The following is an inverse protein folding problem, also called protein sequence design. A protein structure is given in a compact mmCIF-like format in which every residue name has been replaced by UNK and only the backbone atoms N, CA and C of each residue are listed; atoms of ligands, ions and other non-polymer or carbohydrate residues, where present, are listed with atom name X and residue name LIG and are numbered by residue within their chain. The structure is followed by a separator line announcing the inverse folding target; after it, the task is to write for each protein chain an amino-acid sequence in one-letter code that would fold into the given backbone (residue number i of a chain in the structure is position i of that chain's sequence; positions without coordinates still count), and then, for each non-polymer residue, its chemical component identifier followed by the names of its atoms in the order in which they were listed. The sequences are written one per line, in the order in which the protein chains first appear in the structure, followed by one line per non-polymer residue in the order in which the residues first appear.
data_IF_498283984039
#
_entry.id   IF_498283984039
#
_cell.length_a   1.000
_cell.length_b   1.000
_cell.length_c   1.000
_cell.angle_alpha   90.00
_cell.angle_beta   90.00
_cell.angle_gamma   90.00
#
_symmetry.space_group_name_H-M   'P 1'
#
loop_
_entity.id
_entity.type
_entity.pdbx_description
1 polymer ?
#
# COMPACT_ATOMS: atom_id res chain seq x y z
N UNK A 1 -131.88 44.11 -52.97
CA UNK A 1 -130.85 43.90 -53.82
C UNK A 1 -129.71 44.51 -54.45
N UNK A 2 -129.41 45.46 -54.52
CA UNK A 2 -128.49 46.33 -54.96
C UNK A 2 -127.10 46.09 -53.80
N UNK A 3 -127.74 46.94 -52.61
CA UNK A 3 -127.16 47.15 -51.41
C UNK A 3 -126.46 45.98 -50.94
N UNK A 4 -127.05 44.62 -50.50
CA UNK A 4 -126.69 43.25 -50.41
C UNK A 4 -125.59 42.92 -51.41
N UNK A 5 -125.36 43.32 -52.81
CA UNK A 5 -124.30 42.91 -53.56
C UNK A 5 -123.04 44.16 -53.52
N UNK A 6 -123.47 45.13 -53.33
CA UNK A 6 -122.17 46.09 -52.92
C UNK A 6 -121.55 45.81 -51.20
N UNK A 7 -122.47 45.14 -50.41
CA UNK A 7 -121.63 44.81 -49.28
C UNK A 7 -120.91 43.71 -49.59
N UNK A 8 -121.33 42.71 -50.05
CA UNK A 8 -120.35 41.28 -50.72
C UNK A 8 -119.35 41.41 -51.39
N UNK A 9 -119.52 42.95 -52.22
CA UNK A 9 -118.50 42.83 -52.86
C UNK A 9 -117.26 43.76 -52.43
N UNK A 10 -117.80 44.33 -51.14
CA UNK A 10 -117.13 44.88 -50.36
C UNK A 10 -116.31 43.70 -49.39
N UNK A 11 -116.63 42.96 -49.27
CA UNK A 11 -116.22 41.88 -48.44
C UNK A 11 -115.48 40.95 -49.22
N UNK A 12 -116.01 40.57 -50.37
CA UNK A 12 -115.11 40.22 -51.26
C UNK A 12 -113.60 40.96 -51.05
N UNK A 13 -113.75 41.90 -51.14
CA UNK A 13 -112.77 42.98 -51.52
C UNK A 13 -111.30 42.90 -50.38
N UNK A 14 -112.23 43.30 -49.23
CA UNK A 14 -111.51 43.09 -47.83
C UNK A 14 -110.72 41.69 -47.38
N UNK A 15 -111.64 40.19 -47.74
CA UNK A 15 -110.68 38.56 -48.11
C UNK A 15 -109.59 38.66 -48.82
N UNK A 16 -110.13 39.38 -50.35
CA UNK A 16 -108.83 39.27 -51.34
C UNK A 16 -107.65 39.95 -50.53
N UNK A 17 -108.02 40.97 -50.18
CA UNK A 17 -106.90 41.97 -49.53
C UNK A 17 -105.81 41.66 -48.38
N UNK A 18 -107.03 40.67 -47.28
CA UNK A 18 -106.33 40.18 -46.40
C UNK A 18 -105.54 39.02 -46.75
N UNK A 19 -105.74 38.05 -47.82
CA UNK A 19 -105.17 36.97 -48.37
C UNK A 19 -103.83 37.35 -48.86
N UNK A 20 -104.22 38.78 -49.68
CA UNK A 20 -102.72 38.79 -50.22
C UNK A 20 -101.89 39.37 -49.03
N UNK A 21 -102.54 39.65 -48.41
CA UNK A 21 -101.47 40.62 -47.33
C UNK A 21 -101.05 39.53 -46.12
N UNK A 22 -101.58 38.22 -46.02
CA UNK A 22 -101.27 37.15 -45.23
C UNK A 22 -100.68 36.15 -46.21
N UNK A 23 -100.29 36.30 -47.71
CA UNK A 23 -99.23 35.31 -48.47
C UNK A 23 -98.36 36.09 -48.52
N UNK A 24 -97.86 37.32 -48.84
CA UNK A 24 -97.00 38.55 -48.40
C UNK A 24 -96.24 38.38 -47.24
N UNK A 25 -96.76 38.02 -45.74
CA UNK A 25 -96.52 37.77 -44.41
C UNK A 25 -95.93 35.85 -44.61
N UNK A 26 -96.51 35.20 -45.42
CA UNK A 26 -95.97 33.89 -45.38
C UNK A 26 -94.58 33.78 -46.26
N UNK A 27 -94.55 34.85 -47.47
CA UNK A 27 -93.68 35.11 -48.11
C UNK A 27 -92.17 35.40 -47.18
N UNK A 28 -92.72 36.28 -46.62
CA UNK A 28 -91.68 37.15 -45.97
C UNK A 28 -90.89 36.04 -44.69
N UNK A 29 -92.25 35.50 -43.93
CA UNK A 29 -91.94 34.48 -42.65
C UNK A 29 -90.61 33.06 -43.25
N UNK A 30 -90.97 32.75 -44.67
CA UNK A 30 -90.30 31.79 -45.07
C UNK A 30 -88.67 32.19 -45.69
N UNK A 31 -88.91 33.58 -46.51
CA UNK A 31 -87.35 34.23 -46.38
C UNK A 31 -86.65 34.32 -45.22
N UNK A 32 -87.35 34.81 -43.78
CA UNK A 32 -86.41 34.95 -43.05
C UNK A 32 -86.48 33.65 -42.09
N UNK A 33 -86.89 32.24 -42.48
CA UNK A 33 -86.84 30.79 -41.88
C UNK A 33 -85.59 30.59 -42.81
N UNK A 34 -85.61 30.71 -44.35
CA UNK A 34 -84.45 30.16 -44.87
C UNK A 34 -83.33 30.92 -44.42
N UNK A 35 -83.14 32.28 -44.07
CA UNK A 35 -82.13 33.09 -43.55
C UNK A 35 -81.71 32.54 -42.42
N UNK A 36 -82.45 32.02 -41.20
CA UNK A 36 -82.09 31.45 -40.40
C UNK A 36 -81.53 30.32 -40.13
N UNK A 37 -81.99 29.49 -41.25
CA UNK A 37 -81.30 27.96 -41.56
C UNK A 37 -79.79 28.45 -41.80
N UNK A 38 -79.82 29.04 -43.01
CA UNK A 38 -78.45 29.57 -43.43
C UNK A 38 -77.60 30.43 -42.44
N UNK A 39 -77.89 30.83 -41.66
CA UNK A 39 -76.93 31.29 -40.31
C UNK A 39 -76.76 29.98 -39.56
N UNK A 40 -77.73 29.59 -39.43
CA UNK A 40 -77.39 28.47 -38.07
C UNK A 40 -76.72 26.81 -38.45
N UNK A 41 -76.71 27.09 -40.17
CA UNK A 41 -75.69 25.80 -40.80
C UNK A 41 -74.36 26.66 -41.10
N UNK A 42 -73.83 27.65 -41.26
CA UNK A 42 -72.76 28.03 -41.13
C UNK A 42 -72.18 27.70 -39.59
N UNK A 43 -73.40 29.02 -38.61
CA UNK A 43 -72.27 28.32 -37.03
C UNK A 43 -72.21 26.86 -37.03
N UNK A 44 -73.07 26.14 -36.90
CA UNK A 44 -72.99 24.29 -37.16
C UNK A 44 -71.23 24.03 -37.80
N UNK A 45 -71.31 24.30 -39.32
CA UNK A 45 -69.95 24.43 -39.77
C UNK A 45 -68.81 24.90 -38.77
N UNK A 46 -68.88 25.99 -38.72
CA UNK A 46 -67.81 26.81 -37.58
C UNK A 46 -67.65 26.16 -36.87
N UNK A 47 -68.85 25.62 -35.93
CA UNK A 47 -68.44 24.91 -34.57
C UNK A 47 -67.72 23.57 -34.74
N UNK A 48 -68.46 22.86 -36.32
CA UNK A 48 -67.38 21.85 -36.44
C UNK A 48 -66.09 21.57 -36.38
N UNK A 49 -65.48 22.89 -37.22
CA UNK A 49 -64.28 23.22 -37.53
C UNK A 49 -63.75 23.08 -35.96
N UNK A 50 -63.92 23.84 -35.20
CA UNK A 50 -63.64 24.32 -34.04
C UNK A 50 -63.52 23.08 -32.78
N UNK A 51 -64.65 21.94 -33.14
CA UNK A 51 -64.48 20.85 -32.43
C UNK A 51 -63.31 20.19 -33.29
N UNK A 52 -63.03 20.39 -34.63
CA UNK A 52 -61.85 19.31 -35.04
C UNK A 52 -60.68 20.02 -34.79
N UNK A 53 -60.54 20.99 -34.39
CA UNK A 53 -59.09 21.75 -34.72
C UNK A 53 -58.97 21.22 -33.01
N UNK A 54 -59.62 21.67 -31.87
CA UNK A 54 -59.78 21.12 -30.69
C UNK A 54 -59.28 19.54 -30.18
N UNK A 55 -59.51 18.86 -30.84
CA UNK A 55 -59.41 17.28 -31.24
C UNK A 55 -57.67 17.18 -31.38
N UNK A 56 -57.34 17.57 -32.75
CA UNK A 56 -56.02 17.56 -33.30
C UNK A 56 -55.25 18.19 -31.59
N UNK A 57 -55.33 19.48 -31.69
CA UNK A 57 -55.03 20.11 -30.26
C UNK A 57 -54.28 19.31 -28.89
N UNK A 58 -55.97 18.13 -28.56
CA UNK A 58 -55.77 17.22 -27.88
C UNK A 58 -54.60 16.01 -27.94
N UNK A 59 -54.66 15.70 -29.42
CA UNK A 59 -54.26 14.65 -30.02
C UNK A 59 -52.56 14.34 -29.53
N UNK A 60 -52.32 16.00 -30.13
CA UNK A 60 -50.71 16.72 -30.21
C UNK A 60 -50.31 16.81 -28.47
N UNK A 61 -51.01 17.30 -27.86
CA UNK A 61 -51.04 17.04 -26.30
C UNK A 61 -50.47 16.09 -25.76
N UNK A 62 -51.56 15.15 -25.88
CA UNK A 62 -51.74 13.90 -25.63
C UNK A 62 -50.00 12.74 -25.96
N UNK A 63 -49.48 13.50 -27.15
CA UNK A 63 -48.67 12.81 -28.11
C UNK A 63 -47.02 13.25 -26.94
N UNK A 64 -47.06 14.63 -26.51
CA UNK A 64 -46.21 15.53 -26.06
C UNK A 64 -46.15 15.36 -24.33
N UNK A 65 -47.34 14.88 -23.78
CA UNK A 65 -47.18 14.47 -22.69
C UNK A 65 -46.39 13.14 -22.10
N UNK A 66 -47.03 11.93 -23.28
CA UNK A 66 -46.76 10.60 -23.05
C UNK A 66 -44.76 11.06 -22.85
N UNK A 67 -44.51 11.34 -24.64
CA UNK A 67 -43.27 11.92 -24.83
C UNK A 67 -42.15 12.08 -23.41
N UNK A 68 -43.12 13.60 -22.62
CA UNK A 68 -42.34 13.62 -21.80
C UNK A 68 -42.49 12.88 -20.47
N UNK A 69 -43.31 11.61 -20.58
CA UNK A 69 -43.14 10.82 -19.36
C UNK A 69 -42.27 9.88 -19.65
N UNK A 70 -41.92 9.31 -21.12
CA UNK A 70 -41.02 8.32 -21.15
C UNK A 70 -39.23 9.23 -20.92
N UNK A 71 -39.56 10.52 -21.13
CA UNK A 71 -37.95 11.47 -20.62
C UNK A 71 -38.02 11.07 -19.54
N UNK A 72 -38.86 11.29 -18.72
CA UNK A 72 -38.77 11.38 -17.18
C UNK A 72 -38.81 10.35 -16.76
N UNK A 73 -39.25 9.01 -17.15
CA UNK A 73 -38.90 7.33 -16.71
C UNK A 73 -37.32 7.14 -17.22
N UNK A 74 -36.77 7.24 -18.06
CA UNK A 74 -35.54 6.97 -18.60
C UNK A 74 -34.08 8.40 -17.78
N UNK A 75 -34.83 9.45 -17.44
CA UNK A 75 -33.89 10.54 -16.36
C UNK A 75 -34.10 9.51 -15.13
N UNK A 76 -35.01 9.16 -14.81
CA UNK A 76 -35.12 8.51 -13.04
C UNK A 76 -34.58 7.27 -13.08
N UNK A 77 -34.20 6.43 -14.37
CA UNK A 77 -33.50 5.24 -14.13
C UNK A 77 -31.92 5.60 -14.44
N UNK A 78 -31.36 6.77 -15.05
CA UNK A 78 -30.14 7.13 -15.47
C UNK A 78 -30.01 7.72 -13.43
N UNK A 79 -30.92 8.34 -13.27
CA UNK A 79 -30.18 9.12 -11.96
C UNK A 79 -30.13 7.99 -10.61
N UNK A 80 -31.07 6.62 -10.88
CA UNK A 80 -30.63 5.31 -9.89
C UNK A 80 -29.84 5.16 -10.10
N UNK A 81 -29.23 4.94 -11.41
CA UNK A 81 -27.75 4.21 -11.75
C UNK A 81 -26.87 4.78 -11.40
N UNK A 82 -26.60 6.22 -11.91
CA UNK A 82 -25.71 6.93 -10.84
C UNK A 82 -25.72 6.68 -9.78
N UNK A 83 -26.48 7.23 -8.58
CA UNK A 83 -26.86 6.72 -7.55
C UNK A 83 -26.15 5.45 -7.16
N UNK A 84 -26.08 4.21 -7.10
CA UNK A 84 -25.65 3.70 -7.23
C UNK A 84 -24.13 3.17 -7.39
N UNK A 85 -24.14 4.07 -8.42
CA UNK A 85 -22.38 4.03 -8.53
C UNK A 85 -21.78 4.49 -7.72
N UNK A 86 -22.09 5.65 -7.47
CA UNK A 86 -21.96 6.63 -6.20
C UNK A 86 -21.61 5.98 -5.19
N UNK A 87 -22.64 5.34 -4.49
CA UNK A 87 -22.59 4.15 -3.40
C UNK A 87 -21.44 3.37 -3.26
N UNK A 88 -21.43 2.67 -4.44
CA UNK A 88 -20.57 1.53 -4.69
C UNK A 88 -18.82 2.68 -4.34
N UNK A 89 -18.60 3.75 -5.11
CA UNK A 89 -17.74 4.01 -5.06
C UNK A 89 -17.46 4.74 -3.02
N UNK A 90 -18.15 5.47 -3.18
CA UNK A 90 -17.85 5.55 -1.72
C UNK A 90 -17.40 4.17 -0.98
N UNK A 91 -18.27 2.90 -0.91
CA UNK A 91 -17.42 1.42 -0.18
C UNK A 91 -16.19 1.71 -1.00
N UNK A 92 -15.52 1.46 -1.57
CA UNK A 92 -14.45 1.29 -1.88
C UNK A 92 -13.44 2.05 -1.75
N UNK A 93 -13.58 3.69 -1.90
CA UNK A 93 -12.88 4.75 -0.83
C UNK A 93 -12.98 4.43 0.71
N UNK A 94 -13.91 4.02 1.78
CA UNK A 94 -14.17 3.88 3.20
C UNK A 94 -13.07 2.56 3.03
N UNK A 95 -12.97 1.59 1.90
CA UNK A 95 -12.25 0.35 2.11
C UNK A 95 -10.77 0.44 1.96
N UNK A 96 -10.17 1.30 1.05
CA UNK A 96 -9.30 1.91 1.04
C UNK A 96 -8.81 2.94 1.62
N UNK A 97 -9.47 3.39 2.79
CA UNK A 97 -8.56 4.01 3.74
C UNK A 97 -8.59 3.48 4.48
N UNK A 98 -9.64 1.97 5.43
CA UNK A 98 -9.02 1.42 6.13
C UNK A 98 -7.67 0.69 5.65
N UNK A 99 -7.58 0.15 4.58
CA UNK A 99 -5.99 0.01 3.91
C UNK A 99 -5.26 0.38 4.06
N UNK A 100 -4.97 1.65 4.06
CA UNK A 100 -3.92 2.95 4.62
C UNK A 100 -4.23 3.08 5.89
N UNK A 101 -4.84 2.98 7.04
CA UNK A 101 -4.76 2.91 8.20
C UNK A 101 -3.81 1.87 8.59
N UNK A 102 -4.32 0.87 8.27
CA UNK A 102 -3.56 -0.29 8.39
C UNK A 102 -1.71 -0.93 7.93
N UNK A 103 -1.87 0.00 6.94
CA UNK A 103 -0.92 -0.05 6.13
C UNK A 103 0.58 1.25 6.83
N UNK A 104 -0.50 2.20 7.38
CA UNK A 104 0.92 3.08 8.31
C UNK A 104 0.98 2.84 9.61
N UNK A 105 0.34 1.84 10.24
CA UNK A 105 0.32 1.22 11.44
C UNK A 105 1.36 0.18 10.99
N UNK A 106 1.18 -0.59 10.59
CA UNK A 106 2.72 -1.53 9.86
C UNK A 106 3.41 -0.48 9.75
N UNK A 107 3.83 0.50 8.77
CA UNK A 107 4.96 1.28 8.67
C UNK A 107 5.86 1.63 10.10
N UNK A 108 4.65 1.97 11.30
CA UNK A 108 5.23 2.85 12.81
C UNK A 108 5.64 1.19 12.76
N UNK A 109 4.99 0.47 13.00
CA UNK A 109 5.17 -0.84 14.00
C UNK A 109 6.99 -1.29 13.23
N UNK A 110 7.34 -1.56 12.10
CA UNK A 110 8.15 -2.11 11.33
C UNK A 110 9.43 -1.02 11.79
N UNK A 111 9.34 0.22 11.56
CA UNK A 111 10.34 1.82 11.94
C UNK A 111 10.72 1.30 13.65
N UNK A 112 9.05 1.35 14.49
CA UNK A 112 10.08 1.01 15.95
C UNK A 112 10.88 -0.19 15.86
N UNK A 113 10.65 -1.33 15.62
CA UNK A 113 11.18 -2.96 15.18
C UNK A 113 12.79 -2.32 15.26
N UNK A 114 12.71 -1.67 13.63
CA UNK A 114 14.01 -1.35 13.40
C UNK A 114 14.85 -0.66 14.35
N UNK A 115 14.38 0.72 14.94
CA UNK A 115 14.96 1.34 15.76
C UNK A 115 15.30 0.52 17.34
N UNK A 116 14.63 -0.50 18.06
CA UNK A 116 14.84 -1.64 19.06
C UNK A 116 16.32 -2.55 18.44
N UNK A 117 16.07 -2.45 17.54
CA UNK A 117 17.43 -3.53 16.72
C UNK A 117 18.38 -3.27 16.71
N UNK A 118 18.76 -1.78 15.99
CA UNK A 118 19.47 -0.98 16.04
C UNK A 118 20.17 -0.46 17.37
N UNK A 119 18.93 -0.27 18.27
CA UNK A 119 19.76 0.08 20.05
C UNK A 119 20.42 -1.13 20.47
N UNK A 120 20.03 -2.60 20.03
CA UNK A 120 20.68 -3.70 20.55
C UNK A 120 21.32 -3.94 19.76
N UNK A 121 21.77 -4.07 18.77
CA UNK A 121 23.07 -4.04 18.02
C UNK A 121 24.22 -3.28 18.46
N UNK A 122 23.86 -1.69 19.08
CA UNK A 122 24.55 -0.68 19.56
C UNK A 122 25.18 -0.94 21.31
N UNK A 123 24.14 -1.85 21.91
CA UNK A 123 24.40 -2.12 23.01
C UNK A 123 25.28 -3.42 22.61
N UNK A 124 25.01 -4.25 22.30
CA UNK A 124 26.27 -5.61 21.94
C UNK A 124 27.48 -5.05 21.43
N UNK A 125 27.25 -4.27 20.48
CA UNK A 125 28.90 -3.59 20.41
C UNK A 125 29.47 -3.03 21.25
N UNK A 126 29.07 -2.16 21.89
CA UNK A 126 29.86 -1.76 23.18
C UNK A 126 30.25 -2.78 23.99
N UNK A 127 29.16 -3.96 24.75
CA UNK A 127 29.76 -4.74 24.96
C UNK A 127 30.64 -5.66 24.98
N UNK A 128 30.66 -6.13 23.85
CA UNK A 128 32.02 -6.60 22.72
C UNK A 128 33.14 -6.01 22.83
N UNK A 129 33.10 -4.75 22.94
CA UNK A 129 34.47 -3.68 22.71
C UNK A 129 34.91 -3.64 24.42
N UNK A 130 34.15 -3.58 25.18
CA UNK A 130 34.53 -3.75 26.67
C UNK A 130 34.84 -4.96 27.01
N UNK A 131 34.50 -5.78 26.55
CA UNK A 131 35.13 -7.65 27.07
C UNK A 131 36.06 -7.74 25.81
N UNK A 132 36.60 -6.98 24.66
CA UNK A 132 37.83 -7.50 23.98
C UNK A 132 38.83 -6.51 24.75
N UNK A 133 38.54 -5.05 25.22
CA UNK A 133 39.60 -4.38 25.71
C UNK A 133 40.08 -5.12 27.63
N UNK A 134 38.74 -5.61 28.07
CA UNK A 134 38.97 -6.49 29.13
C UNK A 134 40.32 -7.66 28.95
N UNK A 135 39.83 -8.79 28.10
CA UNK A 135 40.59 -9.54 27.34
C UNK A 135 41.90 -8.94 26.92
N UNK A 136 42.08 -8.09 26.35
CA UNK A 136 43.83 -7.63 26.04
C UNK A 136 44.45 -7.22 27.17
N UNK A 137 43.83 -6.76 28.62
CA UNK A 137 44.98 -6.19 29.33
C UNK A 137 44.96 -7.84 30.21
N UNK A 138 43.88 -8.25 30.45
CA UNK A 138 44.35 -9.60 30.74
C UNK A 138 45.59 -10.22 29.91
N UNK A 139 45.85 -10.24 28.73
CA UNK A 139 47.05 -11.16 27.97
C UNK A 139 47.67 -10.37 28.07
N UNK A 140 48.17 -8.76 28.23
CA UNK A 140 49.12 -7.99 28.33
C UNK A 140 49.55 -8.15 29.89
N UNK A 141 48.66 -8.78 31.08
CA UNK A 141 49.72 -8.81 31.84
C UNK A 141 49.99 -10.34 32.11
N UNK A 142 49.16 -10.96 31.32
CA UNK A 142 49.50 -12.87 31.53
C UNK A 142 51.31 -12.78 30.81
N UNK A 143 51.36 -11.89 29.99
CA UNK A 143 52.61 -11.67 28.97
C UNK A 143 53.75 -10.81 29.58
N UNK A 144 53.89 -9.92 31.02
CA UNK A 144 54.13 -9.59 31.81
C UNK A 144 54.93 -10.31 32.58
N UNK A 145 54.07 -11.15 33.37
CA UNK A 145 53.96 -12.01 34.10
C UNK A 145 55.18 -13.47 33.45
N UNK A 146 55.10 -13.85 32.33
CA UNK A 146 55.94 -15.02 31.84
C UNK A 146 57.10 -13.89 32.08
N UNK A 147 57.18 -12.92 31.34
CA UNK A 147 58.36 -12.11 30.90
C UNK A 147 59.15 -12.42 31.97
N UNK A 148 58.52 -11.80 33.16
CA UNK A 148 59.12 -11.91 34.90
C UNK A 148 59.62 -13.76 35.41
N UNK A 149 58.74 -14.87 34.99
CA UNK A 149 59.18 -15.95 35.53
C UNK A 149 60.28 -16.41 34.45
N UNK A 150 60.60 -16.14 32.96
CA UNK A 150 61.34 -15.89 32.18
C UNK A 150 62.43 -15.58 32.84
N UNK A 151 62.75 -14.15 33.02
CA UNK A 151 63.91 -13.57 33.89
C UNK A 151 64.30 -14.48 35.16
N UNK A 152 62.97 -14.98 35.96
CA UNK A 152 63.81 -15.62 37.21
C UNK A 152 64.22 -16.89 37.16
N UNK A 153 63.51 -17.78 35.92
CA UNK A 153 64.16 -19.00 35.47
C UNK A 153 65.92 -18.57 34.95
N UNK A 154 65.68 -17.98 34.21
CA UNK A 154 67.60 -17.51 33.97
C UNK A 154 68.53 -17.33 35.09
N UNK A 155 67.65 -16.16 35.73
CA UNK A 155 68.54 -16.30 37.06
C UNK A 155 68.70 -17.28 37.97
N UNK A 156 68.12 -17.89 38.07
CA UNK A 156 68.12 -19.25 39.34
C UNK A 156 69.01 -20.25 38.08
N UNK A 157 69.04 -20.32 36.80
CA UNK A 157 69.88 -20.89 36.14
C UNK A 157 71.19 -20.73 36.26
N UNK A 158 71.36 -19.53 36.19
CA UNK A 158 72.77 -18.90 37.06
C UNK A 158 73.28 -19.27 38.14
N UNK A 159 72.36 -19.25 38.70
CA UNK A 159 72.58 -20.01 40.47
C UNK A 159 72.88 -21.10 40.66
N UNK A 160 71.97 -21.62 40.12
CA UNK A 160 72.32 -23.44 39.80
C UNK A 160 73.86 -23.18 38.71
N UNK A 161 74.15 -22.68 38.06
CA UNK A 161 75.44 -23.17 37.50
C UNK A 161 76.95 -22.58 38.29
N UNK A 162 76.65 -21.47 39.24
CA UNK A 162 77.42 -21.37 39.76
C UNK A 162 77.42 -21.99 41.40
N UNK A 163 76.47 -22.61 41.99
CA UNK A 163 76.86 -23.64 42.57
C UNK A 163 76.80 -24.95 42.06
N UNK A 164 76.99 -24.78 41.38
CA UNK A 164 77.47 -26.35 41.06
C UNK A 164 79.13 -26.07 40.65
N UNK A 165 79.26 -25.28 40.30
CA UNK A 165 80.78 -24.76 40.15
C UNK A 165 81.80 -24.64 41.81
N UNK A 166 81.00 -24.21 42.59
CA UNK A 166 81.28 -24.52 43.93
C UNK A 166 81.43 -25.75 44.25
N UNK A 167 80.56 -26.88 44.06
CA UNK A 167 79.99 -27.76 44.24
C UNK A 167 81.70 -28.69 43.84
N UNK A 168 81.86 -28.32 42.50
CA UNK A 168 82.90 -29.06 42.02
C UNK A 168 83.92 -28.60 42.49
N UNK A 169 84.08 -27.25 42.93
CA UNK A 169 85.55 -26.68 43.89
C UNK A 169 85.51 -27.39 45.15
N UNK A 170 84.28 -27.62 45.88
CA UNK A 170 83.96 -28.13 47.34
C UNK A 170 84.09 -29.74 47.37
N UNK A 171 83.96 -30.37 45.71
CA UNK A 171 84.37 -31.66 45.66
C UNK A 171 86.09 -32.07 45.82
N UNK A 172 86.88 -31.26 44.59
CA UNK A 172 88.12 -30.44 44.26
C UNK A 172 88.85 -30.58 45.86
N UNK A 173 88.24 -30.17 47.25
CA UNK A 173 88.67 -29.90 48.46
C UNK A 173 88.20 -30.88 49.22
N UNK A 174 88.59 -31.48 50.14
CA UNK A 174 88.09 -32.15 50.72
C UNK A 174 86.88 -31.47 51.90
N UNK A 175 85.51 -31.29 51.86
CA UNK A 175 84.61 -30.42 52.27
C UNK A 175 83.61 -31.36 53.48
N UNK A 176 83.55 -30.97 54.45
CA UNK A 176 82.83 -31.46 56.01
C UNK A 176 81.68 -31.97 55.55
N UNK A 177 81.04 -32.67 56.67
CA UNK A 177 79.57 -33.42 56.21
C UNK A 177 78.27 -32.04 56.28
N UNK A 178 78.80 -30.97 57.09
CA UNK A 178 77.81 -30.02 57.41
C UNK A 178 77.15 -29.38 56.66
N UNK A 179 78.10 -29.19 55.04
CA UNK A 179 78.08 -28.51 53.98
C UNK A 179 77.41 -29.18 53.08
N UNK A 180 77.06 -30.18 53.21
CA UNK A 180 76.61 -31.26 52.09
C UNK A 180 74.51 -31.52 52.84
N UNK A 181 75.01 -31.15 54.27
CA UNK A 181 73.66 -31.44 54.69
C UNK A 181 72.47 -30.15 54.81
N UNK A 182 73.34 -29.13 54.92
CA UNK A 182 72.57 -27.71 54.71
C UNK A 182 72.37 -27.49 52.92
N UNK A 183 72.94 -28.10 51.92
CA UNK A 183 72.78 -28.08 50.94
C UNK A 183 71.67 -28.65 50.31
N UNK A 184 71.39 -30.16 51.36
CA UNK A 184 70.43 -31.17 51.21
C UNK A 184 68.98 -30.22 51.56
N UNK A 185 69.15 -29.62 52.91
CA UNK A 185 68.11 -28.60 53.52
C UNK A 185 67.30 -27.54 52.34
N UNK A 186 68.61 -27.03 51.65
CA UNK A 186 68.03 -25.92 50.33
C UNK A 186 67.05 -26.61 49.38
N UNK A 187 68.10 -28.01 48.75
CA UNK A 187 67.15 -28.50 47.48
C UNK A 187 65.93 -29.03 48.31
N UNK A 188 65.83 -29.63 49.28
CA UNK A 188 64.26 -30.02 49.65
C UNK A 188 63.53 -28.69 49.78
N UNK A 189 63.96 -27.31 50.33
CA UNK A 189 62.73 -26.33 50.61
C UNK A 189 62.77 -25.55 48.77
N UNK A 190 63.84 -26.30 47.79
CA UNK A 190 63.37 -25.95 46.18
C UNK A 190 62.36 -26.47 46.07
N UNK A 191 62.52 -27.94 46.52
CA UNK A 191 61.55 -29.16 45.61
C UNK A 191 60.16 -28.94 46.55
N UNK A 192 59.60 -28.20 47.92
CA UNK A 192 59.12 -28.15 48.57
C UNK A 192 58.08 -26.74 47.76
N UNK A 193 58.76 -25.63 47.45
CA UNK A 193 58.36 -24.41 46.43
C UNK A 193 57.79 -25.01 44.90
N UNK A 194 58.71 -25.51 44.22
CA UNK A 194 58.04 -26.03 43.13
C UNK A 194 56.66 -27.08 43.08
N UNK A 195 56.92 -27.42 43.99
CA UNK A 195 55.75 -28.65 44.18
C UNK A 195 54.57 -27.90 44.37
N UNK A 196 54.53 -26.84 45.46
CA UNK A 196 53.63 -25.58 45.57
C UNK A 196 53.29 -25.45 44.55
N UNK A 197 53.89 -24.75 43.86
CA UNK A 197 53.42 -24.10 42.26
C UNK A 197 52.95 -24.72 41.40
N UNK A 198 53.40 -26.08 41.24
CA UNK A 198 52.37 -26.97 40.51
C UNK A 198 51.41 -27.01 40.65
N UNK A 199 50.64 -27.27 42.21
CA UNK A 199 49.62 -27.58 42.60
C UNK A 199 48.78 -26.12 42.01
N UNK A 200 49.24 -25.28 42.32
CA UNK A 200 48.67 -23.85 42.24
C UNK A 200 48.42 -23.86 40.45
N UNK A 201 49.06 -24.12 39.79
CA UNK A 201 49.16 -23.93 38.19
C UNK A 201 47.82 -25.32 37.64
N UNK A 202 47.79 -26.50 38.67
CA UNK A 202 47.10 -26.99 38.21
C UNK A 202 45.82 -26.71 38.77
N UNK A 203 45.49 -26.41 39.96
CA UNK A 203 44.22 -25.46 40.51
C UNK A 203 44.08 -24.46 39.19
N UNK A 204 44.57 -23.35 38.70
CA UNK A 204 43.98 -22.82 37.69
C UNK A 204 43.82 -23.48 36.28
N UNK A 205 44.65 -24.50 36.07
CA UNK A 205 44.13 -25.27 34.37
C UNK A 205 42.56 -25.63 35.05
N UNK A 206 42.54 -26.49 35.96
CA UNK A 206 41.05 -27.20 36.41
C UNK A 206 39.96 -25.81 36.38
N UNK A 207 40.23 -24.34 37.10
CA UNK A 207 39.47 -23.98 37.47
C UNK A 207 39.19 -22.99 35.52
N UNK A 208 40.13 -22.99 34.65
CA UNK A 208 39.50 -22.54 33.50
C UNK A 208 39.14 -23.66 32.49
N UNK A 209 39.39 -24.98 33.03
CA UNK A 209 38.21 -25.77 31.91
C UNK A 209 37.05 -25.84 32.51
N UNK A 210 36.94 -25.90 33.84
CA UNK A 210 35.38 -25.90 34.74
C UNK A 210 34.69 -24.41 34.03
N UNK A 211 35.03 -23.42 33.65
CA UNK A 211 34.82 -22.08 32.87
C UNK A 211 34.35 -22.33 31.14
N UNK A 212 35.62 -22.93 30.57
CA UNK A 212 34.94 -23.55 29.17
C UNK A 212 34.09 -24.43 29.19
N UNK A 213 34.01 -25.34 30.20
CA UNK A 213 32.59 -26.15 30.13
C UNK A 213 31.62 -25.86 30.24
N UNK A 214 31.53 -24.52 31.06
CA UNK A 214 29.82 -23.49 31.30
C UNK A 214 29.62 -22.84 30.27
N UNK A 215 30.98 -22.23 29.19
CA UNK A 215 30.63 -21.35 28.29
C UNK A 215 30.27 -22.04 27.14
N UNK A 216 30.73 -23.75 26.72
CA UNK A 216 30.40 -24.65 25.63
C UNK A 216 28.74 -25.02 26.05
N UNK A 217 28.51 -25.33 27.29
CA UNK A 217 26.99 -25.50 27.87
C UNK A 217 26.37 -24.62 27.50
N UNK A 218 26.35 -22.77 27.71
CA UNK A 218 25.79 -21.82 27.32
C UNK A 218 25.27 -21.69 25.64
N UNK A 219 27.08 -21.76 25.17
CA UNK A 219 26.49 -22.01 23.51
C UNK A 219 25.84 -22.98 22.84
N UNK A 220 25.60 -24.16 23.71
CA UNK A 220 24.90 -25.50 23.46
C UNK A 220 23.22 -25.04 23.60
N UNK A 221 23.29 -24.04 24.84
CA UNK A 221 21.61 -23.88 24.85
C UNK A 221 21.41 -22.93 23.92
N UNK A 222 22.06 -21.95 23.70
CA UNK A 222 21.92 -20.60 22.45
C UNK A 222 21.52 -21.55 21.26
N UNK A 223 22.46 -22.02 20.92
CA UNK A 223 22.32 -22.95 19.43
C UNK A 223 20.85 -23.31 19.52
N UNK A 224 20.25 -24.07 20.52
CA UNK A 224 19.13 -24.73 20.59
C UNK A 224 17.80 -23.97 20.70
N UNK A 225 17.87 -22.56 21.12
CA UNK A 225 17.36 -21.93 21.10
C UNK A 225 17.16 -21.31 19.88
N UNK A 226 17.98 -20.95 19.02
CA UNK A 226 18.23 -20.05 17.89
C UNK A 226 17.23 -21.20 16.53
N UNK A 227 17.70 -22.69 16.84
CA UNK A 227 17.18 -23.60 16.18
C UNK A 227 15.51 -24.10 16.35
N UNK A 228 15.59 -23.64 17.12
CA UNK A 228 13.63 -23.55 17.69
C UNK A 228 13.05 -22.29 17.20
N UNK A 229 13.91 -21.48 17.29
CA UNK A 229 13.33 -19.46 16.90
C UNK A 229 13.27 -20.08 15.56
N UNK A 230 13.77 -20.62 14.85
CA UNK A 230 14.03 -20.86 12.83
C UNK A 230 12.62 -21.90 12.71
N UNK A 231 12.76 -23.02 13.78
CA UNK A 231 12.02 -23.81 13.30
C UNK A 231 10.44 -23.28 13.08
N UNK A 232 10.16 -22.26 14.38
CA UNK A 232 8.90 -21.20 14.93
C UNK A 232 8.43 -20.14 13.71
N UNK A 233 9.75 -19.74 13.22
CA UNK A 233 9.97 -18.80 11.54
C UNK A 233 9.47 -19.75 10.71
N UNK A 234 9.53 -20.91 10.37
CA UNK A 234 9.21 -21.95 9.16
C UNK A 234 8.21 -22.24 9.72
N UNK A 235 7.02 -22.71 10.48
CA UNK A 235 5.96 -22.70 10.65
C UNK A 235 5.29 -21.84 10.64
N UNK A 236 5.36 -20.58 10.83
CA UNK A 236 4.58 -19.18 10.72
C UNK A 236 4.83 -19.16 8.77
N UNK A 237 6.10 -19.26 8.59
CA UNK A 237 5.93 -18.56 6.52
C UNK A 237 4.79 -20.05 6.25
N UNK A 238 5.39 -20.93 6.16
CA UNK A 238 4.27 -22.12 6.09
C UNK A 238 2.38 -21.75 6.38
N UNK A 239 2.41 -21.03 7.74
CA UNK A 239 0.97 -20.91 7.94
C UNK A 239 0.35 -20.32 7.08
N UNK A 240 1.31 -18.48 6.45
CA UNK A 240 1.20 -17.38 5.67
C UNK A 240 0.73 -18.04 4.33
N UNK A 241 1.90 -18.73 3.77
CA UNK A 241 1.65 -19.42 2.68
C UNK A 241 0.32 -20.01 1.94
N UNK A 242 -0.03 -20.92 2.97
CA UNK A 242 -1.22 -21.49 3.40
C UNK A 242 -2.32 -20.83 3.14
N UNK A 243 -2.03 -19.74 3.92
CA UNK A 243 -3.66 -18.44 4.03
C UNK A 243 -3.31 -17.71 2.79
N UNK A 244 -2.65 -17.61 2.04
CA UNK A 244 -1.87 -16.80 0.64
C UNK A 244 -3.10 -17.62 -0.51
N UNK A 245 -2.85 -18.68 -0.28
CA UNK A 245 -2.81 -20.07 -1.33
C UNK A 245 -4.48 -20.29 -1.19
N UNK A 246 -4.52 -19.91 0.06
CA UNK A 246 -6.73 -20.47 0.52
C UNK A 246 -7.04 -19.20 0.06
N UNK A 247 -6.47 -17.86 -0.16
CA UNK A 247 -7.82 -16.88 -0.96
C UNK A 247 -7.16 -16.77 -2.19
N UNK A 248 -6.11 -17.36 -2.47
CA UNK A 248 -5.74 -17.06 -4.21
C UNK A 248 -6.85 -17.62 -4.85
N UNK A 249 -7.15 -19.18 -4.36
CA UNK A 249 -8.08 -20.19 -4.40
C UNK A 249 -9.14 -19.59 -4.51
N UNK A 250 -9.82 -19.16 -3.39
CA UNK A 250 -11.06 -18.47 -3.25
C UNK A 250 -11.53 -17.18 -4.14
N UNK A 251 -10.49 -16.39 -4.85
CA UNK A 251 -10.64 -15.66 -5.59
C UNK A 251 -10.56 -16.40 -6.54
N UNK A 252 -9.70 -17.00 -7.48
CA UNK A 252 -9.92 -18.28 -8.68
C UNK A 252 -11.40 -19.02 -8.30
N UNK A 253 -12.37 -19.40 -7.32
CA UNK A 253 -13.56 -19.70 -7.22
C UNK A 253 -14.73 -18.64 -7.82
N UNK A 254 -14.33 -17.33 -7.23
CA UNK A 254 -15.19 -16.29 -7.04
C UNK A 254 -15.21 -16.08 -8.75
N UNK A 255 -14.32 -15.78 -9.10
CA UNK A 255 -14.08 -15.38 -10.93
C UNK A 255 -14.19 -16.36 -11.56
N UNK A 256 -14.50 -17.62 -11.43
CA UNK A 256 -15.02 -19.01 -11.93
C UNK A 256 -16.14 -18.98 -11.91
N UNK A 257 -17.20 -18.40 -10.92
CA UNK A 257 -18.42 -18.27 -10.82
C UNK A 257 -18.78 -17.15 -11.57
N UNK A 258 -18.34 -16.04 -11.72
CA UNK A 258 -18.41 -14.54 -12.00
C UNK A 258 -18.53 -15.03 -13.70
N UNK A 259 -17.32 -15.38 -14.44
CA UNK A 259 -17.44 -16.27 -15.71
C UNK A 259 -18.39 -17.07 -16.33
N UNK A 260 -19.00 -18.12 -15.34
CA UNK A 260 -20.26 -18.68 -15.43
C UNK A 260 -21.28 -17.77 -15.24
N UNK A 261 -21.59 -17.06 -14.74
CA UNK A 261 -23.03 -16.02 -14.98
C UNK A 261 -22.74 -15.44 -15.52
N UNK A 262 -21.83 -14.53 -16.19
CA UNK A 262 -21.59 -13.86 -17.50
C UNK A 262 -22.12 -14.82 -18.50
N UNK A 263 -21.42 -16.08 -18.62
CA UNK A 263 -21.93 -16.93 -19.60
C UNK A 263 -23.35 -17.19 -19.73
N UNK A 264 -24.15 -17.40 -18.67
CA UNK A 264 -25.10 -18.11 -18.49
C UNK A 264 -26.19 -16.55 -18.93
N UNK A 265 -25.49 -15.29 -18.79
CA UNK A 265 -26.36 -14.10 -18.95
C UNK A 265 -26.32 -14.08 -20.96
N UNK A 266 -24.59 -14.17 -21.17
CA UNK A 266 -24.61 -14.02 -22.99
C UNK A 266 -25.59 -15.15 -23.32
N UNK A 267 -25.66 -15.88 -22.54
CA UNK A 267 -26.68 -17.55 -23.25
C UNK A 267 -28.08 -16.69 -23.31
N UNK A 268 -28.52 -16.20 -22.38
CA UNK A 268 -29.83 -16.00 -21.82
C UNK A 268 -30.68 -14.84 -23.20
N UNK A 269 -29.52 -13.47 -23.31
CA UNK A 269 -29.58 -12.85 -24.23
C UNK A 269 -29.60 -13.10 -25.19
N UNK A 270 -28.63 -14.15 -26.28
CA UNK A 270 -28.89 -15.10 -26.97
C UNK A 270 -29.96 -15.97 -27.61
N UNK A 271 -30.35 -17.08 -26.57
CA UNK A 271 -31.87 -17.29 -26.67
C UNK A 271 -33.23 -16.12 -26.89
N UNK A 272 -33.21 -14.39 -26.46
CA UNK A 272 -34.24 -13.90 -26.80
C UNK A 272 -34.07 -12.90 -27.64
N UNK A 273 -32.86 -13.49 -28.94
CA UNK A 273 -33.03 -13.13 -30.19
C UNK A 273 -32.12 -11.48 -30.18
N UNK A 274 -31.86 -10.72 -28.86
CA UNK A 274 -30.78 -9.98 -28.51
C UNK A 274 -29.31 -10.60 -28.64
N UNK A 275 -28.24 -10.30 -29.73
CA UNK A 275 -27.90 -10.99 -29.77
C UNK A 275 -26.55 -10.09 -29.44
N UNK A 276 -25.74 -10.59 -29.10
CA UNK A 276 -24.83 -9.64 -28.48
C UNK A 276 -23.68 -9.04 -29.25
N UNK A 277 -24.55 -7.79 -29.83
CA UNK A 277 -23.80 -7.10 -31.00
C UNK A 277 -22.86 -6.57 -30.47
N UNK A 278 -20.57 -6.85 -31.10
CA UNK A 278 -20.16 -6.52 -30.78
C UNK A 278 -19.94 -5.13 -31.08
N UNK A 279 -19.85 -3.83 -30.22
CA UNK A 279 -19.53 -2.53 -30.52
C UNK A 279 -18.60 -2.49 -30.66
N UNK A 280 -17.61 -3.64 -30.64
CA UNK A 280 -16.17 -3.38 -31.08
C UNK A 280 -16.16 -3.67 -32.49
N UNK A 281 -16.51 -1.96 -32.86
CA UNK A 281 -16.03 -2.50 -34.53
C UNK A 281 -14.30 -3.26 -34.76
N UNK A 282 -14.50 -3.49 -35.98
CA UNK A 282 -13.82 -3.29 -36.84
C UNK A 282 -12.03 -2.60 -36.76
N UNK A 283 -11.39 -3.71 -36.12
CA UNK A 283 -9.97 -3.99 -36.34
C UNK A 283 -9.68 -4.72 -37.53
N UNK A 284 -9.35 -4.16 -38.51
CA UNK A 284 -8.57 -4.81 -39.79
C UNK A 284 -7.40 -5.52 -39.20
N UNK A 285 -7.43 -6.38 -39.63
CA UNK A 285 -6.42 -7.06 -39.81
C UNK A 285 -5.07 -6.53 -40.53
N UNK A 286 -4.09 -6.15 -39.94
CA UNK A 286 -3.22 -5.93 -40.34
C UNK A 286 -1.92 -6.65 -40.40
N UNK A 287 -1.48 -7.13 -41.62
CA UNK A 287 -0.77 -8.28 -41.55
C UNK A 287 0.80 -7.95 -41.14
N UNK A 288 1.37 -7.44 -40.39
CA UNK A 288 2.58 -7.13 -39.84
C UNK A 288 3.29 -7.92 -39.43
N UNK A 289 3.65 -8.45 -40.81
CA UNK A 289 4.80 -9.88 -40.11
C UNK A 289 6.67 -8.92 -40.17
N UNK A 290 7.02 -8.59 -39.48
CA UNK A 290 8.28 -8.62 -38.74
C UNK A 290 8.87 -9.57 -37.88
N UNK A 291 9.78 -10.33 -38.22
CA UNK A 291 11.03 -11.06 -38.32
C UNK A 291 11.87 -9.64 -37.82
N UNK A 292 12.52 -9.58 -36.83
CA UNK A 292 13.81 -8.87 -36.80
C UNK A 292 14.60 -9.32 -35.12
N UNK A 293 15.56 -10.32 -35.09
CA UNK A 293 16.78 -10.60 -34.61
C UNK A 293 17.20 -9.23 -33.62
N UNK A 294 17.78 -9.66 -32.82
CA UNK A 294 19.15 -8.85 -32.32
C UNK A 294 19.72 -7.12 -32.06
N UNK A 295 19.79 -6.74 -31.25
CA UNK A 295 20.50 -6.11 -30.44
C UNK A 295 20.88 -4.93 -29.30
N UNK A 296 21.93 -5.70 -28.40
CA UNK A 296 22.03 -5.00 -27.64
C UNK A 296 22.53 -3.05 -28.17
N UNK A 297 22.91 -2.29 -26.96
CA UNK A 297 22.80 -0.85 -27.07
C UNK A 297 22.33 -0.26 -25.93
N UNK A 298 22.84 0.07 -25.40
CA UNK A 298 23.28 1.53 -24.42
C UNK A 298 22.74 2.68 -24.84
N UNK A 299 22.56 3.01 -23.16
CA UNK A 299 22.19 4.51 -23.25
C UNK A 299 21.80 5.87 -23.67
N UNK A 300 21.18 7.16 -23.70
CA UNK A 300 21.54 8.11 -23.42
C UNK A 300 20.53 8.73 -22.75
N UNK A 301 20.53 10.25 -21.85
CA UNK A 301 19.60 11.20 -21.20
C UNK A 301 18.91 11.10 -22.27
N UNK A 302 17.96 12.22 -21.86
CA UNK A 302 17.00 13.39 -22.25
C UNK A 302 16.12 13.80 -21.29
N UNK A 303 15.94 14.52 -20.53
CA UNK A 303 15.71 15.92 -19.54
C UNK A 303 14.44 16.62 -20.68
N UNK A 304 13.30 16.50 -20.39
CA UNK A 304 12.68 17.82 -20.83
C UNK A 304 11.00 17.72 -19.76
N UNK A 305 11.03 18.74 -19.09
CA UNK A 305 9.93 18.92 -18.16
C UNK A 305 8.77 19.49 -19.14
N UNK A 306 7.56 19.50 -19.59
CA UNK A 306 6.39 19.92 -19.81
C UNK A 306 5.15 20.14 -18.56
N UNK A 307 4.88 21.42 -17.95
CA UNK A 307 3.96 21.60 -16.93
C UNK A 307 2.69 21.23 -17.20
N UNK A 308 1.59 20.39 -16.92
CA UNK A 308 0.33 21.38 -18.11
C UNK A 308 -0.72 21.98 -16.29
N UNK A 309 -1.26 23.33 -17.02
CA UNK A 309 -1.79 24.34 -16.45
C UNK A 309 -2.98 23.60 -15.28
N UNK A 310 -3.10 24.81 -14.18
CA UNK A 310 -3.31 25.09 -12.94
C UNK A 310 -5.06 25.02 -13.48
N UNK A 311 -5.67 24.05 -12.61
CA UNK A 311 -6.92 24.31 -11.51
C UNK A 311 -7.63 23.12 -10.31
N UNK A 312 -7.68 24.17 -9.13
CA UNK A 312 -7.55 23.41 -7.80
C UNK A 312 -7.16 24.00 -6.61
N UNK A 313 -7.59 24.59 -5.65
CA UNK A 313 -7.66 25.81 -4.47
C UNK A 313 -7.57 24.78 -3.50
N UNK A 314 -6.41 23.66 -3.29
CA UNK A 314 -6.56 23.08 -1.89
C UNK A 314 -5.57 24.48 -0.54
N UNK A 315 -6.26 24.70 0.11
CA UNK A 315 -5.86 25.43 1.35
C UNK A 315 -4.87 24.32 2.16
N UNK A 316 -3.99 24.14 1.86
CA UNK A 316 -3.12 23.95 3.13
C UNK A 316 -2.32 25.15 3.94
N UNK A 317 -2.98 24.55 6.05
CA UNK A 317 -2.31 24.72 6.63
C UNK A 317 -1.16 25.50 6.75
N UNK A 318 -0.81 26.98 6.82
CA UNK A 318 0.62 27.57 7.48
C UNK A 318 1.48 26.72 8.15
N UNK A 319 2.04 25.82 7.79
CA UNK A 319 3.37 25.28 8.95
C UNK A 319 4.26 26.53 8.51
N UNK A 320 4.60 27.63 9.71
CA UNK A 320 5.55 28.60 9.46
C UNK A 320 7.02 27.99 9.42
N UNK A 321 7.46 29.12 8.44
CA UNK A 321 8.73 28.95 8.16
C UNK A 321 9.63 28.49 8.76
N UNK A 322 10.48 27.54 8.30
CA UNK A 322 11.80 27.07 9.53
C UNK A 322 12.95 27.82 8.26
N UNK A 323 13.51 28.54 9.51
CA UNK A 323 14.69 29.37 8.95
C UNK A 323 15.80 28.13 7.60
N UNK A 324 16.62 29.44 7.29
CA UNK A 324 17.22 27.97 6.15
C UNK A 324 18.85 27.91 7.17
N UNK A 325 18.62 26.55 7.04
CA UNK A 325 19.96 25.61 7.53
C UNK A 325 21.60 26.34 6.41
N UNK A 326 22.26 27.17 7.21
CA UNK A 326 23.52 27.27 6.80
C UNK A 326 24.26 25.95 7.35
N UNK A 327 24.47 25.23 5.38
CA UNK A 327 25.46 24.56 5.18
C UNK A 327 26.71 24.67 5.60
N UNK A 328 27.11 23.66 6.95
CA UNK A 328 28.79 24.01 7.19
C UNK A 328 29.65 23.85 6.04
N UNK A 329 30.21 25.06 5.92
CA UNK A 329 31.34 25.31 5.57
C UNK A 329 32.22 24.05 5.16
N UNK A 330 32.82 23.78 3.80
CA UNK A 330 34.07 22.00 4.14
C UNK A 330 34.72 22.53 4.85
N UNK A 331 35.20 23.65 4.89
CA UNK A 331 36.67 23.63 5.94
C UNK A 331 36.58 23.31 7.46
N UNK A 332 35.25 22.74 8.23
CA UNK A 332 35.04 22.51 9.51
C UNK A 332 35.42 20.74 9.52
N UNK A 333 35.24 20.47 8.57
CA UNK A 333 35.89 18.83 8.39
C UNK A 333 37.32 18.15 8.16
N UNK A 334 38.06 19.61 8.44
CA UNK A 334 39.32 19.00 8.68
C UNK A 334 40.16 18.98 10.22
N UNK A 335 39.19 19.12 11.25
CA UNK A 335 40.02 18.35 12.68
C UNK A 335 40.15 17.02 12.97
N UNK A 336 40.34 16.63 12.06
CA UNK A 336 40.47 15.19 12.34
C UNK A 336 41.75 14.82 13.42
N UNK A 337 41.77 14.33 14.56
CA UNK A 337 43.10 14.52 15.12
C UNK A 337 43.75 13.63 14.90
N UNK A 338 45.08 13.54 13.95
CA UNK A 338 46.10 13.27 13.58
C UNK A 338 46.42 11.86 14.66
N UNK A 339 46.70 10.87 14.42
CA UNK A 339 47.12 10.48 15.42
C UNK A 339 48.50 10.36 14.71
N UNK A 340 49.58 10.19 16.22
CA UNK A 340 51.21 10.29 15.72
C UNK A 340 51.67 9.35 15.51
N UNK A 341 50.98 8.40 15.18
CA UNK A 341 51.83 6.64 14.76
C UNK A 341 51.43 6.90 13.33
N UNK A 342 50.62 7.45 12.39
CA UNK A 342 50.67 6.99 10.95
C UNK A 342 51.13 7.59 9.85
N UNK A 343 52.46 8.04 10.06
CA UNK A 343 53.50 8.82 9.18
C UNK A 343 54.67 7.68 8.41
N UNK A 344 54.13 7.04 8.64
CA UNK A 344 55.52 5.85 8.04
C UNK A 344 54.81 4.75 6.86
N UNK A 345 53.61 4.84 5.69
CA UNK A 345 53.93 4.52 4.84
C UNK A 345 53.32 5.02 3.66
N UNK A 346 54.14 5.68 3.20
CA UNK A 346 53.11 6.17 1.60
C UNK A 346 53.75 5.15 0.46
N UNK A 347 52.52 4.80 -0.04
CA UNK A 347 52.49 3.95 -1.13
C UNK A 347 52.59 4.77 -1.90
N UNK A 348 53.90 4.38 -3.14
CA UNK A 348 54.32 5.05 -4.31
C UNK A 348 53.10 4.16 -5.34
N UNK A 349 52.06 4.91 -5.99
CA UNK A 349 51.71 4.20 -6.98
C UNK A 349 51.91 4.99 -8.57
#
# INVERSE_FOLDING_TARGET
MAHRASDLEAEVATIKKDYAQSEKRLQAANVTLEDAKAEHQSALEILQKQLDDTNVQISETRAQLSDTQRERQAMEETATTSQDELAACKRDIENMAEKLTTLEANFARSQQELATSDAKLLSITQDREATENSLRAELEHAESSLKEALSQISDLKAQVSEARKQEEVLLASQVPEDELQSLRNHMKATEEKYEAEVKQLRQQVQDSESRLERQLGAFNTIRGELTAVRERQLDREDEIEQQMQAQIDELHLDLTEAFEKRKLAEDKLAQNGLSPVSERGFWVSDDGQTDTDQSDGDEEELSHHQEPEAVGKHRSPNLGRIPPLQKPRFSEFHHVPQCSGCLSEAFDI
#
